data_IF_612193646636
#
_entry.id   IF_612193646636
#
_cell.length_a   1.000
_cell.length_b   1.000
_cell.length_c   1.000
_cell.angle_alpha   90.00
_cell.angle_beta   90.00
_cell.angle_gamma   90.00
#
_symmetry.space_group_name_H-M   'P 1'
#
loop_
_entity.id
_entity.type
_entity.pdbx_description
1 polymer ?
#
# COMPACT_ATOMS: atom_id res chain seq x y z
N UNK A 1 -0.65 -23.20 6.68
CA UNK A 1 -2.29 -23.10 5.93
C UNK A 1 -2.02 -22.21 4.54
N UNK A 2 -2.34 -23.55 3.34
CA UNK A 2 -2.01 -23.10 2.21
C UNK A 2 -2.63 -21.77 1.87
N UNK A 3 -2.03 -21.09 0.75
CA UNK A 3 -2.59 -19.78 0.29
C UNK A 3 -3.95 -19.63 0.00
N UNK A 4 -4.69 -20.52 -1.13
CA UNK A 4 -5.57 -20.98 -1.60
C UNK A 4 -7.19 -21.01 -0.66
N UNK A 5 -6.68 -21.77 0.80
CA UNK A 5 -7.26 -21.96 2.11
C UNK A 5 -8.25 -20.45 2.57
N UNK A 6 -6.94 -19.80 2.46
CA UNK A 6 -6.98 -18.19 3.51
C UNK A 6 -7.84 -16.86 2.16
N UNK A 7 -7.49 -17.86 1.08
CA UNK A 7 -8.52 -17.02 -0.29
C UNK A 7 -9.77 -17.39 -0.27
N UNK A 8 -9.91 -19.07 0.09
CA UNK A 8 -11.19 -19.30 0.29
C UNK A 8 -12.19 -18.65 1.73
N UNK A 9 -11.44 -18.46 2.77
CA UNK A 9 -11.93 -17.85 3.83
C UNK A 9 -12.07 -16.59 3.75
N UNK A 10 -11.21 -15.64 2.93
CA UNK A 10 -11.65 -14.17 2.53
C UNK A 10 -12.51 -14.33 1.87
N UNK A 11 -13.16 -15.10 0.76
CA UNK A 11 -14.60 -14.84 0.36
C UNK A 11 -15.34 -14.97 0.57
N UNK A 12 -15.95 -16.03 0.99
CA UNK A 12 -16.51 -15.74 2.49
C UNK A 12 -16.99 -14.67 3.57
N UNK A 13 -15.61 -14.20 4.17
CA UNK A 13 -15.36 -12.85 4.73
C UNK A 13 -16.19 -12.22 3.70
N UNK A 14 -15.76 -11.87 2.72
CA UNK A 14 -16.47 -10.98 1.94
C UNK A 14 -17.48 -10.84 1.46
N UNK A 15 -18.23 -11.56 1.05
CA UNK A 15 -19.78 -12.15 0.91
C UNK A 15 -20.24 -11.73 2.16
N UNK A 16 -20.04 -12.09 3.37
CA UNK A 16 -20.63 -11.47 5.02
C UNK A 16 -20.20 -10.09 4.88
N UNK A 17 -19.38 -9.31 4.86
CA UNK A 17 -19.34 -7.95 5.30
C UNK A 17 -20.17 -7.21 4.31
N UNK A 18 -21.04 -6.03 4.92
CA UNK A 18 -21.61 -4.84 4.07
C UNK A 18 -20.66 -4.17 3.27
N UNK A 19 -21.52 -3.43 2.37
CA UNK A 19 -20.86 -1.96 1.67
C UNK A 19 -20.39 -1.56 2.73
N UNK A 20 -18.84 -0.69 2.55
CA UNK A 20 -18.95 0.46 3.28
C UNK A 20 -19.54 1.58 3.17
N UNK A 21 -20.27 2.28 4.27
CA UNK A 21 -21.29 3.55 3.80
C UNK A 21 -20.82 4.79 5.45
N UNK A 22 -21.00 5.81 4.97
CA UNK A 22 -20.66 6.93 5.37
C UNK A 22 -20.46 7.26 7.02
N UNK A 23 -21.65 6.24 7.42
CA UNK A 23 -21.79 6.47 9.10
C UNK A 23 -20.97 6.19 9.90
N UNK A 24 -19.93 5.07 8.95
CA UNK A 24 -18.95 4.30 9.98
C UNK A 24 -17.90 5.86 9.23
N UNK A 25 -16.97 5.94 10.40
CA UNK A 25 -15.70 7.26 10.43
C UNK A 25 -14.89 7.08 9.49
N UNK A 26 -14.46 5.77 9.29
CA UNK A 26 -13.40 5.89 7.87
C UNK A 26 -13.84 6.06 6.43
N UNK A 27 -15.48 5.70 6.25
CA UNK A 27 -15.84 6.31 5.51
C UNK A 27 -16.64 7.57 5.16
N UNK A 28 -17.06 7.83 6.33
CA UNK A 28 -17.81 9.35 5.95
C UNK A 28 -17.57 10.49 4.88
N UNK A 29 -16.64 10.81 4.60
CA UNK A 29 -15.93 11.35 3.67
C UNK A 29 -15.88 10.64 2.39
N UNK A 30 -16.13 9.56 2.26
CA UNK A 30 -15.54 8.65 1.01
C UNK A 30 -17.06 7.67 0.40
N UNK A 31 -17.67 8.08 -0.30
CA UNK A 31 -19.36 7.23 -0.60
C UNK A 31 -18.58 6.20 -2.18
N UNK A 32 -18.61 4.70 -1.14
CA UNK A 32 -18.60 3.69 -2.02
C UNK A 32 -19.68 2.95 -1.56
N UNK A 33 -20.65 2.88 -0.52
CA UNK A 33 -21.81 2.59 -0.75
C UNK A 33 -22.81 1.92 -2.36
N UNK A 34 -22.51 3.21 -3.07
CA UNK A 34 -23.36 3.09 -4.18
C UNK A 34 -22.28 2.65 -5.56
N UNK A 35 -20.79 2.01 -4.91
CA UNK A 35 -19.41 1.74 -6.03
C UNK A 35 -20.56 -0.18 -6.73
N UNK A 36 -20.62 -0.02 -7.90
CA UNK A 36 -21.07 -1.23 -8.17
C UNK A 36 -19.66 -2.05 -8.66
N UNK A 37 -19.33 -2.86 -7.89
CA UNK A 37 -17.95 -3.86 -7.83
C UNK A 37 -18.17 -4.61 -8.97
N UNK A 38 -19.51 -5.23 -9.16
CA UNK A 38 -19.75 -6.29 -9.67
C UNK A 38 -19.62 -5.74 -11.00
N UNK A 39 -20.03 -4.92 -11.82
CA UNK A 39 -19.01 -4.41 -13.29
C UNK A 39 -17.50 -4.85 -13.66
N UNK A 40 -17.15 -4.68 -12.59
CA UNK A 40 -15.24 -4.86 -12.72
C UNK A 40 -15.17 -5.94 -12.82
N UNK A 41 -15.95 -7.27 -12.09
CA UNK A 41 -15.78 -8.70 -11.84
C UNK A 41 -15.85 -9.91 -12.90
N UNK A 42 -14.83 -10.60 -13.81
CA UNK A 42 -13.69 -11.29 -12.92
C UNK A 42 -12.90 -9.72 -13.06
N UNK A 43 -11.55 -9.92 -12.09
CA UNK A 43 -10.88 -9.15 -11.78
C UNK A 43 -9.54 -10.07 -13.21
N UNK A 44 -8.55 -8.96 -13.68
CA UNK A 44 -7.92 -9.82 -14.44
C UNK A 44 -6.56 -9.55 -14.32
N UNK A 45 -5.39 -10.15 -14.70
CA UNK A 45 -4.14 -10.11 -14.06
C UNK A 45 -3.37 -8.74 -14.41
N UNK A 46 -2.98 -7.74 -13.88
CA UNK A 46 -2.37 -6.46 -14.13
C UNK A 46 -0.91 -6.53 -15.09
N UNK A 47 -0.74 -6.13 -15.87
CA UNK A 47 0.86 -6.30 -16.67
C UNK A 47 1.94 -5.79 -15.92
N UNK A 48 3.05 -6.59 -15.20
CA UNK A 48 4.01 -5.62 -14.47
C UNK A 48 5.32 -6.45 -15.32
N UNK A 49 6.39 -5.53 -15.62
CA UNK A 49 7.56 -5.05 -15.96
C UNK A 49 8.50 -5.02 -14.91
N UNK A 50 9.67 -5.80 -14.38
CA UNK A 50 10.41 -5.57 -13.27
C UNK A 50 11.85 -5.72 -14.17
N UNK A 51 12.10 -4.36 -13.40
CA UNK A 51 13.45 -4.35 -13.86
C UNK A 51 14.31 -3.78 -12.76
N UNK A 52 15.92 -3.69 -12.73
CA UNK A 52 16.78 -3.32 -12.05
C UNK A 52 17.26 -4.07 -10.83
N UNK A 53 17.02 -5.67 -11.00
CA UNK A 53 17.47 -6.93 -10.58
C UNK A 53 18.89 -7.16 -11.43
N UNK A 54 20.62 -6.95 -10.79
CA UNK A 54 21.36 -7.57 -11.65
C UNK A 54 21.76 -8.79 -11.08
N UNK A 55 22.51 -9.36 -12.03
CA UNK A 55 22.58 -10.68 -12.70
C UNK A 55 23.52 -11.12 -11.11
N UNK A 56 24.25 -10.70 -10.48
CA UNK A 56 24.95 -10.53 -9.27
C UNK A 56 24.12 -10.61 -7.59
N UNK A 57 23.30 -9.61 -8.19
CA UNK A 57 22.16 -9.70 -6.93
C UNK A 57 21.36 -11.09 -6.53
N UNK A 58 21.21 -11.58 -8.26
CA UNK A 58 20.40 -12.62 -8.24
C UNK A 58 21.03 -14.25 -8.08
N UNK A 59 22.24 -13.69 -7.82
CA UNK A 59 23.75 -15.22 -7.26
C UNK A 59 23.21 -15.14 -5.32
N UNK A 60 23.66 -13.59 -5.06
CA UNK A 60 23.25 -13.23 -4.11
C UNK A 60 21.92 -13.24 -3.08
N UNK A 61 21.07 -14.44 -4.19
CA UNK A 61 19.63 -14.93 -3.77
C UNK A 61 18.47 -13.77 -3.61
N UNK A 62 18.90 -12.45 -4.11
CA UNK A 62 17.75 -11.72 -4.17
C UNK A 62 16.85 -12.42 -5.10
N UNK A 63 15.28 -12.57 -4.73
CA UNK A 63 14.55 -12.66 -5.49
C UNK A 63 13.50 -11.92 -5.99
N UNK A 64 13.41 -11.28 -7.17
CA UNK A 64 12.80 -10.25 -7.75
C UNK A 64 11.57 -10.83 -8.86
N UNK A 65 10.36 -11.03 -8.29
CA UNK A 65 9.88 -11.92 -9.36
C UNK A 65 8.34 -11.94 -9.43
N UNK A 66 6.67 -12.47 -9.92
CA UNK A 66 5.77 -12.20 -9.86
C UNK A 66 5.01 -13.01 -8.64
N UNK A 67 4.42 -13.15 -8.27
CA UNK A 67 3.50 -13.53 -6.84
C UNK A 67 3.39 -15.31 -7.59
N UNK A 68 2.74 -15.47 -8.93
CA UNK A 68 3.01 -16.41 -9.72
C UNK A 68 3.72 -17.41 -9.77
N UNK A 69 5.25 -16.47 -10.04
CA UNK A 69 6.31 -17.48 -9.95
C UNK A 69 6.63 -17.69 -8.81
N UNK A 70 6.43 -16.95 -7.79
CA UNK A 70 6.65 -17.31 -6.19
C UNK A 70 5.82 -18.02 -5.56
N UNK A 71 4.84 -18.44 -6.27
CA UNK A 71 3.42 -19.64 -5.85
C UNK A 71 4.22 -20.98 -5.96
N UNK A 72 4.73 -20.34 -7.21
CA UNK A 72 5.01 -22.24 -7.84
C UNK A 72 6.59 -22.16 -7.38
N UNK A 73 7.52 -21.13 -6.83
CA UNK A 73 9.36 -21.74 -7.14
C UNK A 73 9.20 -21.73 -5.10
N UNK A 74 8.47 -20.72 -4.50
CA UNK A 74 8.75 -20.52 -3.24
C UNK A 74 7.20 -20.40 -2.37
N UNK A 75 6.76 -21.20 -2.29
CA UNK A 75 5.35 -21.51 -1.68
C UNK A 75 5.39 -21.53 -0.38
N UNK A 76 6.67 -21.87 0.56
CA UNK A 76 6.62 -22.09 2.06
C UNK A 76 6.69 -20.73 2.63
N UNK A 77 7.60 -19.92 1.91
CA UNK A 77 8.28 -18.01 2.41
C UNK A 77 6.90 -17.41 2.53
N UNK A 78 6.13 -17.51 1.09
CA UNK A 78 4.62 -17.03 0.84
C UNK A 78 3.99 -16.84 2.13
N UNK A 79 3.47 -18.89 2.63
CA UNK A 79 2.69 -19.09 3.90
C UNK A 79 2.89 -18.48 4.81
N UNK A 80 4.19 -17.88 5.05
CA UNK A 80 4.64 -17.24 6.63
C UNK A 80 4.40 -15.61 6.24
N UNK A 81 4.21 -15.45 5.13
CA UNK A 81 3.74 -13.56 5.23
C UNK A 81 2.56 -13.34 4.46
N UNK A 82 1.99 -14.32 3.39
CA UNK A 82 0.78 -13.52 2.85
C UNK A 82 -0.83 -13.51 4.25
N UNK A 83 -1.59 -12.25 4.09
CA UNK A 83 -2.29 -12.58 5.17
C UNK A 83 -1.74 -12.55 6.57
N UNK A 84 -0.43 -11.63 6.58
CA UNK A 84 -0.20 -12.02 8.04
C UNK A 84 -0.62 -10.84 9.29
N UNK A 85 -0.64 -9.58 8.52
CA UNK A 85 -0.93 -8.10 8.92
C UNK A 85 -2.26 -7.48 7.93
N UNK A 86 -2.75 -7.96 7.33
CA UNK A 86 -3.64 -7.66 6.33
C UNK A 86 -4.97 -7.73 7.34
N UNK A 87 -5.66 -5.98 7.90
CA UNK A 87 -6.93 -6.54 8.37
C UNK A 87 -7.97 -6.54 7.21
N UNK A 88 -8.76 -7.69 7.27
CA UNK A 88 -9.49 -7.91 6.42
C UNK A 88 -10.66 -7.15 6.41
N UNK A 89 -11.05 -5.83 6.16
CA UNK A 89 -12.03 -5.17 5.66
C UNK A 89 -13.08 -5.93 4.33
N UNK A 90 -14.20 -5.18 3.95
CA UNK A 90 -14.86 -5.67 2.82
C UNK A 90 -13.56 -5.37 1.27
N UNK A 91 -13.06 -4.68 1.30
CA UNK A 91 -12.52 -4.40 0.77
C UNK A 91 -10.66 -5.26 0.05
N UNK A 92 -10.24 -5.40 1.23
CA UNK A 92 -8.85 -5.89 1.47
C UNK A 92 -9.52 -7.26 1.55
N UNK A 93 -10.61 -8.41 1.84
CA UNK A 93 -11.33 -9.46 1.92
C UNK A 93 -11.42 -10.06 0.01
N UNK A 94 -12.05 -8.90 -0.42
CA UNK A 94 -12.05 -8.78 -2.01
C UNK A 94 -10.95 -8.98 -2.81
N UNK A 95 -9.78 -8.49 -2.09
CA UNK A 95 -8.51 -8.38 -2.62
C UNK A 95 -7.57 -9.65 -2.64
N UNK A 96 -8.21 -10.04 -0.90
CA UNK A 96 -7.25 -11.48 -1.16
C UNK A 96 -8.04 -12.84 -1.44
N UNK A 97 -9.59 -12.64 -1.82
CA UNK A 97 -10.03 -13.88 -1.94
C UNK A 97 -9.64 -13.53 -3.87
N UNK A 98 -9.54 -12.61 -4.44
CA UNK A 98 -9.19 -12.74 -5.89
C UNK A 98 -8.24 -12.21 -6.35
N UNK A 99 -7.17 -12.02 -5.93
CA UNK A 99 -5.70 -11.23 -6.43
C UNK A 99 -5.37 -12.46 -8.31
N UNK A 100 -5.08 -11.96 -8.77
CA UNK A 100 -4.53 -12.31 -10.20
C UNK A 100 -2.87 -12.66 -10.01
N UNK A 101 -2.17 -11.64 -10.16
CA UNK A 101 -0.87 -11.40 -9.53
C UNK A 101 -0.63 -10.73 -8.91
N UNK A 102 0.75 -10.20 -8.48
CA UNK A 102 1.69 -9.27 -8.29
C UNK A 102 3.07 -9.78 -7.89
N UNK A 103 3.50 -8.64 -7.26
CA UNK A 103 4.97 -8.57 -6.63
C UNK A 103 5.54 -8.93 -5.51
N UNK A 104 6.53 -10.47 -6.32
CA UNK A 104 7.27 -10.73 -4.54
C UNK A 104 8.59 -9.98 -4.69
N UNK A 105 8.94 -9.82 -3.86
CA UNK A 105 10.67 -9.33 -3.32
C UNK A 105 10.72 -9.98 -1.93
N UNK A 106 12.58 -10.47 -2.49
CA UNK A 106 12.87 -11.07 -1.42
C UNK A 106 14.46 -10.70 -1.55
N UNK A 107 15.16 -10.07 -0.25
CA UNK A 107 16.66 -9.06 0.18
C UNK A 107 17.03 -10.30 0.79
N UNK A 108 18.10 -11.25 0.57
CA UNK A 108 18.62 -11.69 2.03
C UNK A 108 19.03 -11.53 2.82
N UNK A 109 19.36 -11.60 3.64
CA UNK A 109 20.60 -11.53 5.14
C UNK A 109 21.31 -10.33 4.82
N UNK A 110 21.70 -9.48 5.00
CA UNK A 110 22.94 -8.94 4.87
C UNK A 110 23.20 -7.82 3.59
N UNK A 111 22.82 -8.62 2.40
CA UNK A 111 22.33 -8.09 1.51
C UNK A 111 21.80 -6.66 1.12
N UNK A 112 22.78 -5.84 0.47
CA UNK A 112 22.52 -4.45 -0.08
C UNK A 112 22.54 -3.95 -1.29
N UNK A 113 21.20 -3.78 -2.20
CA UNK A 113 21.71 -3.30 -3.48
C UNK A 113 21.78 -1.46 -3.61
N UNK A 114 22.63 -1.30 -4.28
CA UNK A 114 22.98 0.27 -4.64
C UNK A 114 22.14 0.44 -5.50
N UNK A 115 21.57 -0.20 -6.27
CA UNK A 115 20.54 0.12 -7.46
C UNK A 115 19.13 -0.05 -6.75
N UNK A 116 18.12 0.85 -7.25
CA UNK A 116 16.88 0.54 -6.67
C UNK A 116 16.14 -0.53 -7.68
N UNK A 117 15.31 -1.61 -7.25
CA UNK A 117 14.05 -2.28 -7.86
C UNK A 117 13.01 -1.53 -7.98
N UNK A 118 12.70 -1.62 -9.77
CA UNK A 118 11.32 -0.93 -10.40
C UNK A 118 10.66 -2.16 -10.99
N UNK A 119 9.09 -1.62 -10.27
CA UNK A 119 8.27 -2.62 -11.01
C UNK A 119 6.66 -1.86 -11.71
N UNK A 120 7.16 -1.45 -12.81
CA UNK A 120 5.77 -0.46 -13.84
C UNK A 120 4.68 -1.75 -13.40
N UNK A 121 3.69 -1.16 -13.18
CA UNK A 121 2.43 -2.03 -13.07
C UNK A 121 0.96 -1.37 -14.40
N UNK A 122 0.77 -2.04 -15.05
CA UNK A 122 -0.17 -1.25 -16.22
C UNK A 122 -1.83 -2.02 -15.54
N UNK A 123 -2.78 -1.01 -15.33
CA UNK A 123 -4.09 -1.78 -14.81
C UNK A 123 -4.79 -1.66 -16.25
N UNK A 124 -5.42 -2.80 -16.69
CA UNK A 124 -6.28 -2.55 -17.69
C UNK A 124 -7.88 -2.40 -16.72
N UNK A 125 -9.04 -2.45 -17.40
CA UNK A 125 -10.39 -2.25 -16.88
C UNK A 125 -10.44 -2.45 -15.33
N UNK A 126 -10.23 -4.09 -15.23
CA UNK A 126 -9.71 -4.32 -13.52
C UNK A 126 -9.04 -5.38 -13.47
N UNK A 127 -8.36 -4.56 -12.46
CA UNK A 127 -7.21 -5.73 -11.96
C UNK A 127 -7.23 -5.91 -10.17
N UNK A 128 -6.72 -6.79 -10.01
CA UNK A 128 -6.74 -6.94 -8.44
C UNK A 128 -5.35 -7.74 -8.13
N UNK A 129 -4.27 -7.37 -7.65
CA UNK A 129 -2.55 -7.53 -7.18
C UNK A 129 -3.05 -7.67 -5.55
N UNK A 130 -2.00 -8.54 -5.25
CA UNK A 130 -1.64 -8.70 -3.98
C UNK A 130 0.19 -8.90 -3.90
N UNK A 131 0.87 -7.97 -3.54
CA UNK A 131 2.66 -8.15 -3.54
C UNK A 131 2.64 -8.44 -1.93
N UNK A 132 3.81 -9.28 -2.10
CA UNK A 132 5.05 -9.59 -0.95
C UNK A 132 6.29 -8.88 -0.86
N UNK A 133 6.80 -8.16 0.09
CA UNK A 133 8.21 -7.29 0.23
C UNK A 133 8.76 -7.41 1.59
N UNK A 134 9.57 -8.11 1.08
CA UNK A 134 10.79 -8.88 2.40
C UNK A 134 12.15 -8.51 2.56
N UNK A 135 12.10 -8.01 3.51
CA UNK A 135 13.92 -7.32 3.54
C UNK A 135 14.48 -7.82 4.87
N UNK A 136 15.63 -8.95 4.69
CA UNK A 136 15.94 -9.72 5.74
C UNK A 136 17.04 -9.04 6.78
N UNK A 137 17.33 -9.73 8.03
CA UNK A 137 18.40 -9.17 8.37
C UNK A 137 19.42 -8.50 8.25
N UNK A 138 19.94 -7.07 8.30
CA UNK A 138 20.44 -6.09 8.24
C UNK A 138 20.80 -5.94 6.33
N UNK A 139 19.91 -6.33 6.05
CA UNK A 139 19.37 -6.24 4.44
C UNK A 139 18.91 -4.86 4.08
N UNK A 140 19.23 -4.23 2.99
CA UNK A 140 18.82 -3.02 2.29
C UNK A 140 18.80 -2.90 1.05
N UNK A 141 17.89 -2.24 0.99
CA UNK A 141 16.47 -1.93 -0.30
C UNK A 141 16.30 -0.99 -1.21
N UNK A 142 16.49 -0.29 -2.35
CA UNK A 142 14.96 0.45 -2.59
C UNK A 142 14.22 -0.37 -3.44
N UNK A 143 12.98 0.01 -3.54
CA UNK A 143 12.24 -0.73 -4.32
C UNK A 143 10.86 0.46 -4.68
N UNK A 144 10.40 0.60 -5.97
CA UNK A 144 9.62 1.56 -6.76
C UNK A 144 9.03 0.65 -7.27
N UNK A 145 7.32 0.88 -6.97
CA UNK A 145 5.46 0.39 -8.12
C UNK A 145 5.30 1.91 -8.87
N UNK A 146 5.17 1.95 -9.86
CA UNK A 146 4.75 2.53 -10.49
C UNK A 146 2.88 1.53 -10.94
N UNK A 147 1.86 2.58 -11.09
CA UNK A 147 0.59 2.56 -11.69
C UNK A 147 0.51 2.94 -12.45
N UNK A 148 0.16 2.04 -13.67
CA UNK A 148 -0.32 3.37 -15.17
C UNK A 148 -1.52 2.94 -15.62
N UNK A 149 -2.45 3.24 -16.42
CA UNK A 149 -3.35 2.99 -17.37
C UNK A 149 -2.92 2.53 -18.40
N UNK A 150 -2.81 0.79 -18.89
CA UNK A 150 -3.13 0.36 -20.19
C UNK A 150 -2.80 0.81 -20.86
N UNK A 151 -2.11 0.57 -22.40
CA UNK A 151 -2.40 0.66 -23.47
C UNK A 151 -3.96 0.77 -23.89
N UNK A 152 -4.67 1.35 -24.81
CA UNK A 152 -5.66 1.32 -25.00
C UNK A 152 -6.88 1.05 -24.07
N UNK A 153 -6.54 0.92 -22.59
CA UNK A 153 -7.87 0.62 -22.05
C UNK A 153 -8.60 2.05 -21.75
N UNK A 154 -10.14 1.12 -21.39
CA UNK A 154 -11.20 1.99 -21.16
C UNK A 154 -10.78 3.29 -19.99
N UNK A 155 -11.55 4.28 -20.20
CA UNK A 155 -11.62 5.24 -18.97
C UNK A 155 -11.74 4.44 -17.67
N UNK A 156 -13.20 4.08 -17.40
CA UNK A 156 -13.23 3.47 -16.26
C UNK A 156 -12.46 2.38 -15.45
N UNK A 157 -11.73 2.32 -14.31
CA UNK A 157 -10.81 0.94 -14.39
C UNK A 157 -11.18 0.98 -12.59
N UNK A 158 -11.25 -0.32 -12.15
CA UNK A 158 -11.27 -0.84 -10.73
C UNK A 158 -9.56 -1.27 -10.29
N UNK A 159 -8.51 -0.86 -9.32
CA UNK A 159 -8.02 -1.23 -9.24
C UNK A 159 -8.11 -1.68 -7.33
N UNK A 160 -7.55 -2.61 -7.47
CA UNK A 160 -7.39 -3.84 -5.79
C UNK A 160 -5.92 -3.71 -5.77
N UNK A 161 -5.36 -2.99 -4.86
CA UNK A 161 -4.16 -3.61 -4.71
C UNK A 161 -3.65 -3.92 -2.92
N UNK A 162 -3.20 -4.51 -2.26
CA UNK A 162 -2.31 -4.99 -1.13
C UNK A 162 -1.03 -5.03 -1.61
N UNK A 163 -0.04 -4.37 -0.51
CA UNK A 163 1.56 -5.14 -0.48
C UNK A 163 1.50 -5.22 1.01
N UNK A 164 2.39 -6.28 1.50
CA UNK A 164 2.20 -6.61 2.79
C UNK A 164 4.13 -6.35 2.56
N UNK A 165 4.87 -5.28 3.19
CA UNK A 165 6.22 -5.24 3.73
C UNK A 165 6.51 -5.48 4.73
N UNK A 166 7.73 -6.32 5.11
CA UNK A 166 8.35 -7.01 6.25
C UNK A 166 9.62 -6.87 6.14
N UNK A 167 10.30 -5.93 6.91
CA UNK A 167 11.69 -5.31 7.39
C UNK A 167 12.30 -5.80 8.31
N UNK A 168 12.96 -6.90 8.56
CA UNK A 168 13.42 -7.92 9.71
C UNK A 168 14.72 -6.45 10.46
N UNK A 169 15.23 -7.33 10.97
CA UNK A 169 16.00 -6.93 12.50
C UNK A 169 17.06 -5.87 11.45
N UNK A 170 17.97 -4.70 11.65
CA UNK A 170 18.45 -3.68 11.18
C UNK A 170 18.60 -3.85 9.63
N UNK A 171 17.09 -4.13 9.14
CA UNK A 171 16.66 -3.99 7.94
C UNK A 171 16.56 -2.89 7.44
N UNK A 172 16.57 -2.07 6.04
CA UNK A 172 16.55 -0.84 5.44
C UNK A 172 15.37 -1.11 4.17
N UNK A 173 14.24 -0.41 4.37
CA UNK A 173 13.79 -0.09 2.85
C UNK A 173 13.38 1.16 3.01
N UNK A 174 13.73 1.38 0.98
CA UNK A 174 13.21 2.82 0.63
C UNK A 174 11.93 2.27 -0.58
N UNK A 175 10.88 2.38 -0.21
CA UNK A 175 9.55 2.14 -1.01
C UNK A 175 9.00 3.39 -1.21
N UNK A 176 8.78 2.84 -2.52
CA UNK A 176 8.47 4.28 -3.59
C UNK A 176 7.12 3.81 -3.95
N UNK A 177 5.78 4.44 -3.58
CA UNK A 177 4.57 4.03 -4.71
C UNK A 177 4.27 5.44 -5.77
N UNK A 178 4.40 5.33 -7.08
CA UNK A 178 3.65 6.12 -7.71
C UNK A 178 2.37 5.80 -8.46
N UNK A 179 1.19 6.70 -8.26
CA UNK A 179 -0.04 6.02 -9.01
C UNK A 179 -0.51 6.96 -9.76
N UNK A 180 -0.48 7.04 -11.02
CA UNK A 180 -0.98 8.18 -12.25
C UNK A 180 -2.13 7.10 -13.06
N UNK A 181 -3.72 6.76 -13.24
CA UNK A 181 -4.37 6.54 -13.83
C UNK A 181 -5.05 7.06 -14.20
N UNK A 182 -6.26 6.69 -15.25
CA UNK A 182 -7.20 7.49 -15.94
C UNK A 182 -8.16 8.52 -14.79
N UNK A 183 -8.56 9.37 -15.62
CA UNK A 183 -9.56 10.18 -14.99
C UNK A 183 -11.00 9.76 -14.48
N UNK A 184 -11.22 8.15 -14.89
CA UNK A 184 -12.85 7.65 -14.27
C UNK A 184 -12.01 6.19 -13.58
N UNK A 185 -10.49 6.29 -13.24
CA UNK A 185 -10.18 5.14 -12.33
C UNK A 185 -10.61 5.57 -11.36
N UNK A 186 -10.94 3.60 -10.07
CA UNK A 186 -11.09 3.85 -9.28
C UNK A 186 -9.91 3.02 -8.30
N UNK A 187 -9.35 3.50 -7.89
CA UNK A 187 -7.97 2.89 -7.03
C UNK A 187 -8.28 2.60 -5.31
N UNK A 188 -7.73 1.47 -4.64
CA UNK A 188 -7.82 1.04 -3.52
C UNK A 188 -6.98 0.08 -3.49
N UNK A 189 -5.71 1.05 -2.57
CA UNK A 189 -4.18 0.61 -2.19
C UNK A 189 -4.31 0.30 -0.79
N UNK A 190 -3.94 -1.04 -0.17
CA UNK A 190 -3.48 -1.02 0.99
C UNK A 190 -2.36 -1.30 0.87
N UNK A 191 -1.40 -0.47 1.39
CA UNK A 191 0.14 -1.15 1.95
C UNK A 191 0.25 -0.94 3.72
N UNK A 192 0.66 -2.48 4.25
CA UNK A 192 1.59 -2.64 5.33
C UNK A 192 2.62 -2.80 5.38
N UNK A 193 3.43 -2.19 6.21
CA UNK A 193 4.67 -2.65 6.90
C UNK A 193 5.08 -2.92 8.18
N UNK A 194 5.68 -4.05 8.17
CA UNK A 194 5.95 -4.81 9.59
C UNK A 194 7.54 -4.18 10.16
N UNK A 195 8.20 -3.06 10.83
CA UNK A 195 8.96 -2.71 11.25
C UNK A 195 9.93 -3.63 12.31
N UNK A 196 10.57 -4.60 12.17
CA UNK A 196 11.50 -5.13 12.79
C UNK A 196 12.68 -4.75 14.16
N UNK A 197 13.68 -4.96 14.51
CA UNK A 197 14.29 -4.80 15.70
C UNK A 197 15.22 -3.48 15.10
N UNK A 198 15.65 -2.47 15.14
CA UNK A 198 16.64 -1.44 14.77
C UNK A 198 16.33 -1.60 13.37
N UNK A 199 15.15 -1.83 12.62
CA UNK A 199 15.06 -1.48 11.20
C UNK A 199 14.01 -0.20 11.16
N UNK A 200 14.37 -0.18 9.45
CA UNK A 200 13.81 1.11 8.89
C UNK A 200 13.08 1.23 7.93
N UNK A 201 11.84 1.99 7.61
CA UNK A 201 11.24 1.87 6.18
C UNK A 201 11.00 3.25 6.11
N UNK A 202 11.55 3.72 5.08
CA UNK A 202 11.35 4.81 4.27
C UNK A 202 10.02 4.84 3.04
N UNK A 203 8.82 5.39 3.38
CA UNK A 203 7.80 5.25 2.54
C UNK A 203 7.44 6.99 2.00
N UNK A 204 8.00 6.86 0.40
CA UNK A 204 7.70 8.07 -0.41
C UNK A 204 6.45 7.21 -1.33
N UNK A 205 5.12 8.19 -1.39
CA UNK A 205 4.49 8.08 -2.24
C UNK A 205 3.38 9.05 -2.69
N UNK A 206 3.15 8.79 -4.19
CA UNK A 206 2.48 9.80 -4.66
C UNK A 206 1.07 9.72 -5.61
N UNK A 207 -0.07 10.09 -5.04
CA UNK A 207 -1.01 9.94 -5.91
C UNK A 207 -1.77 10.98 -7.01
N UNK A 208 -1.56 11.04 -8.50
CA UNK A 208 -1.42 11.93 -9.17
C UNK A 208 -2.94 12.22 -10.26
N UNK A 209 -3.61 10.95 -10.22
CA UNK A 209 -4.78 11.07 -11.13
C UNK A 209 -5.59 10.05 -10.63
N UNK A 210 -6.85 10.12 -10.99
CA UNK A 210 -7.95 9.10 -11.14
C UNK A 210 -9.47 9.66 -10.40
N UNK A 211 -10.63 8.91 -10.72
CA UNK A 211 -11.58 9.90 -10.20
C UNK A 211 -11.64 9.42 -8.31
N UNK A 212 -11.54 8.01 -7.72
CA UNK A 212 -11.09 7.94 -6.65
C UNK A 212 -9.71 6.92 -6.48
N UNK A 213 -9.04 7.88 -5.64
CA UNK A 213 -7.70 7.63 -5.17
C UNK A 213 -8.15 6.97 -3.54
N UNK A 214 -7.93 5.77 -3.10
CA UNK A 214 -8.41 5.55 -1.39
C UNK A 214 -6.83 4.48 -1.34
N UNK A 215 -5.38 5.39 -0.79
CA UNK A 215 -4.60 5.07 -0.36
C UNK A 215 -4.72 5.16 1.11
N UNK A 216 -4.30 3.55 1.85
CA UNK A 216 -3.87 3.41 3.32
C UNK A 216 -2.12 3.02 3.55
N UNK A 217 -1.85 3.72 3.99
CA UNK A 217 -0.31 2.88 4.45
C UNK A 217 -0.90 2.87 6.23
N UNK A 218 -0.24 1.37 6.39
CA UNK A 218 -0.10 1.19 8.03
C UNK A 218 1.42 0.67 8.42
N UNK A 219 2.13 1.22 9.40
CA UNK A 219 3.55 1.25 9.79
C UNK A 219 3.16 0.26 10.94
N UNK A 220 3.57 -0.94 10.76
CA UNK A 220 3.73 -1.30 12.63
C UNK A 220 5.06 -1.49 12.52
N UNK A 221 5.41 -0.61 14.12
CA UNK A 221 6.47 -0.72 14.96
C UNK A 221 6.27 -1.91 15.60
N UNK A 222 7.35 -3.21 15.44
CA UNK A 222 7.14 -4.48 16.44
C UNK A 222 8.04 -4.38 17.06
N UNK A 223 9.81 -4.27 15.72
CA UNK A 223 10.64 -4.36 17.06
C UNK A 223 11.54 -2.99 17.73
N UNK A 224 12.38 -3.44 18.72
CA UNK A 224 12.64 -2.11 19.60
C UNK A 224 13.83 -1.10 18.77
N UNK A 225 13.12 0.08 18.56
CA UNK A 225 14.24 1.16 17.97
C UNK A 225 13.68 1.31 16.76
N UNK A 226 12.82 0.57 16.04
CA UNK A 226 12.32 1.16 14.57
C UNK A 226 11.98 2.17 14.27
N UNK A 227 12.03 2.46 12.98
CA UNK A 227 11.91 3.53 12.30
C UNK A 227 11.26 3.88 11.30
N UNK A 228 10.42 4.93 10.97
CA UNK A 228 10.00 5.31 9.89
C UNK A 228 10.25 6.68 9.61
N UNK A 229 9.68 6.87 8.02
CA UNK A 229 9.84 8.20 7.33
C UNK A 229 8.19 7.92 6.26
N UNK A 230 7.74 8.98 6.27
CA UNK A 230 6.85 9.25 5.21
C UNK A 230 6.56 10.23 4.43
N UNK A 231 6.65 10.50 3.30
CA UNK A 231 6.68 11.52 2.35
C UNK A 231 5.23 11.09 1.48
N UNK A 232 4.21 12.20 1.09
CA UNK A 232 3.70 11.96 0.65
C UNK A 232 3.25 13.59 0.02
N UNK A 233 3.18 12.97 -1.10
CA UNK A 233 2.27 14.14 -2.10
C UNK A 233 1.15 13.85 -2.90
N UNK A 234 0.07 14.30 -3.04
CA UNK A 234 -1.42 14.33 -4.11
C UNK A 234 -1.34 15.59 -4.78
N UNK A 235 -2.37 15.43 -5.96
CA UNK A 235 -2.70 16.27 -6.44
C UNK A 235 -3.69 16.25 -7.23
N UNK A 236 -5.14 16.58 -6.58
CA UNK A 236 -6.54 16.22 -7.28
C UNK A 236 -7.26 17.31 -8.43
N UNK A 237 -7.25 17.07 -9.26
CA UNK A 237 -7.93 17.82 -10.37
C UNK A 237 -9.58 17.67 -10.57
N UNK A 238 -10.19 18.77 -11.48
CA UNK A 238 -11.01 18.57 -11.58
C UNK A 238 -12.53 17.97 -10.45
N UNK A 239 -13.08 17.02 -10.66
CA UNK A 239 -13.93 15.96 -9.59
C UNK A 239 -13.00 14.86 -9.08
N UNK A 240 -12.02 14.61 -8.85
CA UNK A 240 -10.98 13.83 -8.70
C UNK A 240 -11.25 13.75 -6.56
N UNK A 241 -11.34 12.65 -6.25
CA UNK A 241 -11.07 12.05 -5.16
C UNK A 241 -10.17 11.58 -4.81
N UNK A 242 -9.66 12.18 -3.52
CA UNK A 242 -8.27 11.41 -3.09
C UNK A 242 -8.32 11.29 -1.54
N UNK A 243 -8.32 9.85 -1.37
CA UNK A 243 -8.51 9.37 0.15
C UNK A 243 -7.53 9.13 0.71
N UNK A 244 -6.49 9.70 1.23
CA UNK A 244 -5.14 9.02 1.75
C UNK A 244 -4.79 8.95 3.24
N UNK A 245 -4.66 7.97 3.66
CA UNK A 245 -4.46 7.22 5.39
C UNK A 245 -3.27 6.61 5.76
N UNK A 246 -2.64 7.70 6.60
CA UNK A 246 -1.25 6.65 7.17
C UNK A 246 -1.22 6.75 8.81
N UNK A 247 -1.41 5.43 8.99
CA UNK A 247 -1.72 5.07 10.12
C UNK A 247 0.12 4.62 10.80
N UNK A 248 0.57 5.41 12.19
CA UNK A 248 1.90 4.84 13.19
C UNK A 248 1.48 3.97 14.13
N UNK A 249 1.61 2.81 13.92
CA UNK A 249 1.15 1.58 14.63
C UNK A 249 2.39 1.70 16.03
N UNK A 250 3.00 2.33 17.35
CA UNK A 250 4.16 2.51 18.35
C UNK A 250 3.68 0.89 19.10
N UNK A 251 3.86 -0.34 18.51
CA UNK A 251 3.70 -1.55 19.77
C UNK A 251 4.99 -2.05 20.81
N UNK A 252 5.92 -0.77 20.80
CA UNK A 252 7.10 -1.19 21.21
C UNK A 252 7.90 0.15 21.46
N UNK A 253 9.31 -0.24 22.31
CA UNK A 253 9.88 1.13 22.84
C UNK A 253 11.03 1.82 22.05
N UNK A 254 11.15 3.35 22.47
CA UNK A 254 12.16 3.98 21.50
C UNK A 254 11.76 3.97 19.94
N UNK A 255 10.38 4.04 19.53
CA UNK A 255 10.33 3.51 17.85
C UNK A 255 10.36 5.36 17.39
N UNK A 256 10.95 5.51 16.33
CA UNK A 256 10.91 6.68 15.93
C UNK A 256 9.87 6.65 14.55
N UNK A 257 9.55 8.27 14.51
CA UNK A 257 8.37 8.47 12.96
C UNK A 257 8.25 9.81 12.43
N UNK A 258 8.66 10.09 11.54
CA UNK A 258 8.11 11.59 10.63
C UNK A 258 7.36 11.00 9.49
N UNK A 259 6.09 11.93 9.40
CA UNK A 259 5.20 12.11 8.71
C UNK A 259 5.29 13.50 7.97
N UNK A 260 5.18 13.56 6.91
CA UNK A 260 5.05 14.47 6.16
C UNK A 260 4.22 14.48 5.07
N UNK A 261 2.69 14.92 4.63
CA UNK A 261 2.02 15.06 3.34
C UNK A 261 1.51 16.27 3.10
N UNK A 262 1.90 16.33 1.21
CA UNK A 262 1.49 17.53 0.92
C UNK A 262 0.35 17.64 -0.11
N UNK A 263 -0.39 18.15 -0.35
CA UNK A 263 -1.53 18.03 -1.09
C UNK A 263 -1.55 19.49 -2.24
N UNK A 264 -1.76 19.08 -2.98
CA UNK A 264 -2.48 20.77 -3.96
C UNK A 264 -4.21 20.04 -4.38
N UNK A 265 -4.95 20.58 -4.74
CA UNK A 265 -6.44 20.85 -5.04
C UNK A 265 -6.83 21.93 -5.76
N UNK A 266 -6.80 21.52 -7.45
CA UNK A 266 -7.54 22.35 -8.22
C UNK A 266 -8.80 21.97 -9.13
N UNK A 267 -9.72 22.39 -9.21
CA UNK A 267 -11.62 22.44 -9.91
C UNK A 267 -12.16 22.26 -8.61
N UNK A 268 -13.01 21.28 -8.57
CA UNK A 268 -14.20 20.60 -7.76
C UNK A 268 -13.47 19.86 -6.96
N UNK A 269 -12.33 19.45 -7.28
CA UNK A 269 -12.05 18.61 -6.36
C UNK A 269 -11.68 17.65 -4.73
N UNK A 270 -11.90 16.70 -4.41
CA UNK A 270 -12.08 16.62 -2.77
C UNK A 270 -10.74 15.64 -2.24
N UNK A 271 -9.73 16.43 -1.41
CA UNK A 271 -9.18 15.90 -0.36
C UNK A 271 -9.40 15.09 1.24
N UNK A 272 -9.04 14.37 1.53
CA UNK A 272 -9.60 13.64 2.65
C UNK A 272 -7.84 12.58 2.98
N UNK A 273 -7.21 13.88 4.24
CA UNK A 273 -6.25 12.92 4.36
C UNK A 273 -6.67 12.80 6.20
N UNK A 274 -6.11 11.23 6.83
CA UNK A 274 -6.21 11.02 7.71
C UNK A 274 -4.77 10.05 8.45
N UNK A 275 -4.46 10.79 9.58
CA UNK A 275 -3.18 11.03 10.07
C UNK A 275 -3.32 9.89 11.70
N UNK A 276 -2.96 9.02 11.89
CA UNK A 276 -3.29 8.12 13.04
C UNK A 276 -1.43 7.71 13.60
N UNK A 277 -1.27 8.45 14.53
CA UNK A 277 -0.24 7.89 15.66
C UNK A 277 -1.07 7.33 16.20
N UNK A 278 -0.59 6.13 16.93
CA UNK A 278 -1.19 4.73 18.29
C UNK A 278 -0.20 4.89 18.88
N UNK A 279 -0.04 4.44 19.67
CA UNK A 279 1.15 4.69 21.26
C UNK A 279 0.72 3.79 22.12
N UNK A 280 0.99 2.51 21.56
CA UNK A 280 0.93 1.34 23.00
C UNK A 280 0.92 1.64 24.20
N UNK A 281 0.45 0.87 25.34
CA UNK A 281 0.96 1.37 26.53
C UNK A 281 2.68 1.26 27.26
N UNK A 282 2.63 -0.22 26.26
CA UNK A 282 4.49 -0.44 26.75
C UNK A 282 4.89 0.29 25.55
N UNK A 283 4.71 0.90 25.35
CA UNK A 283 5.51 1.95 23.46
C UNK A 283 6.73 3.41 24.29
N UNK A 284 6.95 2.94 25.18
CA UNK A 284 7.93 4.20 25.89
C UNK A 284 9.28 4.85 25.08
N UNK A 285 9.72 5.93 25.06
CA UNK A 285 10.58 6.39 24.47
C UNK A 285 10.35 6.48 22.95
N UNK A 286 8.93 6.67 22.59
CA UNK A 286 8.77 6.67 21.09
C UNK A 286 8.46 8.39 20.65
N UNK A 287 9.20 8.28 19.67
CA UNK A 287 9.29 9.79 18.96
C UNK A 287 8.72 9.86 18.13
N UNK A 288 7.32 10.57 17.52
CA UNK A 288 6.54 10.68 16.28
C UNK A 288 5.89 11.97 16.19
N UNK A 289 6.04 12.25 14.84
CA UNK A 289 5.64 13.37 14.20
C UNK A 289 4.77 13.11 12.83
N UNK A 290 3.60 13.77 12.77
CA UNK A 290 3.05 14.02 11.96
C UNK A 290 2.67 15.14 11.44
N UNK A 291 2.56 15.60 9.99
CA UNK A 291 2.22 17.04 9.14
C UNK A 291 1.92 16.89 7.96
N UNK A 292 0.76 17.63 7.95
CA UNK A 292 -0.13 17.58 6.44
C UNK A 292 -0.24 19.17 6.39
N UNK A 293 0.28 19.30 5.11
CA UNK A 293 -0.23 20.61 4.24
C UNK A 293 -1.28 20.45 3.07
N UNK A 294 -2.29 21.32 2.97
CA UNK A 294 -3.19 20.98 1.53
C UNK A 294 -3.52 22.29 0.80
N UNK A 295 -2.84 22.48 -0.08
CA UNK A 295 -3.27 23.84 -0.90
C UNK A 295 -4.01 23.67 -1.48
N UNK A 296 -5.72 24.74 -1.29
CA UNK A 296 -6.06 24.77 -2.21
C UNK A 296 -6.14 25.85 -3.61
N UNK A 297 -6.24 25.47 -4.99
CA UNK A 297 -6.22 26.80 -5.67
C UNK A 297 -7.15 26.58 -6.65
N UNK A 298 -8.58 26.45 -5.89
CA UNK A 298 -9.75 26.83 -6.19
C UNK A 298 -10.98 27.21 -5.18
N UNK A 299 -11.82 27.81 -5.23
CA UNK A 299 -12.81 28.26 -4.30
C UNK A 299 -13.65 26.60 -4.05
N UNK A 300 -14.11 26.56 -5.05
CA UNK A 300 -14.92 24.87 -4.92
C UNK A 300 -13.82 23.43 -5.03
N UNK A 301 -12.57 23.47 -4.19
CA UNK A 301 -12.11 22.60 -3.98
C UNK A 301 -12.26 22.36 -2.81
N UNK A 302 -12.08 20.83 -2.10
CA UNK A 302 -12.76 20.75 -0.76
C UNK A 302 -11.47 19.65 -0.20
N UNK A 303 -10.73 20.52 1.29
CA UNK A 303 -9.39 19.50 1.76
C UNK A 303 -10.01 19.08 3.31
N UNK A 304 -10.13 18.02 3.82
CA UNK A 304 -10.68 17.31 5.17
C UNK A 304 -9.34 16.80 5.96
N UNK A 305 -8.62 17.61 6.41
CA UNK A 305 -7.35 16.25 7.23
C UNK A 305 -8.03 16.58 8.96
N UNK A 306 -7.65 15.42 8.78
CA UNK A 306 -8.15 14.46 10.26
C UNK A 306 -7.28 13.63 11.22
N UNK A 307 -6.33 14.13 11.76
CA UNK A 307 -4.68 13.67 12.50
C UNK A 307 -5.58 12.90 13.74
N UNK A 308 -5.04 12.00 14.18
CA UNK A 308 -5.16 11.66 15.66
C UNK A 308 -4.06 11.15 16.50
N UNK A 309 -4.08 11.68 17.27
CA UNK A 309 -3.13 10.49 18.82
C UNK A 309 -3.63 10.07 19.46
N UNK A 310 -3.74 8.66 19.48
CA UNK A 310 -4.41 7.43 20.03
C UNK A 310 -2.92 6.79 21.55
#
# INVERSE_FOLDING_TARGET
>A
MAIGQRQTEAMALYEQLPMPHERQEEWRHTRIDRFDIGKFLPFSAPGIALSGLSGEMRRKGVLFCSMGTALEQHAGMLAQHYLKNVKLDKLNALNAATWKDGIFLYVPKGAKLEAPLSAAVSCGKSVSLHSIIIVDEGAEASYMEEFSAAAGAENETMASCVTEVFVREGGTLHFHHLSSLREKANAFTTIIGDVGEHAAINWNWGCFSGALNRLRIDTLFTGIGSASTSNGVFIGRGKEHIDATTNAYHLTTGTTNDISVNGIMKGSSTAIYRGLIKIAKEAQQTNSFLSNHILKLSENATANSIPALQ
#
